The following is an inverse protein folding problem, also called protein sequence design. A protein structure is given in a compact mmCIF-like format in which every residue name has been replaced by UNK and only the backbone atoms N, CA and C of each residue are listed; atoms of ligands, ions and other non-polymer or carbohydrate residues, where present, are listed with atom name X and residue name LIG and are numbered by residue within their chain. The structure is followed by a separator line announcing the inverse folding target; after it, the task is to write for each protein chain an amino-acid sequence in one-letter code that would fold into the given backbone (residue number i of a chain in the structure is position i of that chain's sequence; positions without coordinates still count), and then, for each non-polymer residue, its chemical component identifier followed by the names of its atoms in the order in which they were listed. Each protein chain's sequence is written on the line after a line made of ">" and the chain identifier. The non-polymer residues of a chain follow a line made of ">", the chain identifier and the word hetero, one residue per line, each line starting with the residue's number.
data_IF_757291504546
#
_entry.id   IF_757291504546
#
_cell.length_a   1.000
_cell.length_b   1.000
_cell.length_c   1.000
_cell.angle_alpha   90.00
_cell.angle_beta   90.00
_cell.angle_gamma   90.00
#
_symmetry.space_group_name_H-M   'P 1'
#
loop_
_entity.id
_entity.type
_entity.pdbx_description
1 polymer ?
#
# COMPACT_ATOMS: atom_id res chain seq x y z
N UNK A 1 15.92 39.62 23.05
CA UNK A 1 14.84 40.54 22.21
C UNK A 1 14.08 39.18 22.38
N UNK A 2 12.70 39.44 22.47
CA UNK A 2 11.01 38.87 22.96
C UNK A 2 11.03 37.41 22.11
N UNK A 3 11.00 36.82 23.59
CA UNK A 3 10.17 35.38 23.01
C UNK A 3 9.02 35.22 22.92
N UNK A 4 8.38 35.29 21.82
CA UNK A 4 7.26 35.02 21.83
C UNK A 4 6.58 33.59 22.56
N UNK A 5 6.04 34.20 23.26
CA UNK A 5 5.37 32.91 24.60
C UNK A 5 4.09 32.79 23.14
N UNK A 6 4.29 31.64 22.72
CA UNK A 6 3.01 31.17 21.85
C UNK A 6 2.60 30.34 23.01
N UNK A 7 0.96 30.84 22.69
CA UNK A 7 -0.18 30.81 23.52
C UNK A 7 -0.46 29.20 23.63
N UNK A 8 -0.52 28.86 25.31
CA UNK A 8 -0.19 27.43 25.86
C UNK A 8 -1.99 26.76 24.81
N UNK A 9 -1.17 26.18 24.17
CA UNK A 9 -1.74 24.71 23.35
C UNK A 9 -2.78 23.92 24.87
N UNK A 10 -3.89 24.09 25.10
CA UNK A 10 -5.19 23.37 26.27
C UNK A 10 -4.71 21.72 25.78
N UNK A 11 -4.30 21.38 24.17
CA UNK A 11 -5.02 20.09 23.78
C UNK A 11 -3.48 19.70 23.80
N UNK A 12 -2.29 19.76 24.07
CA UNK A 12 -1.34 19.26 23.93
C UNK A 12 -0.46 19.05 25.63
N UNK A 13 0.22 17.80 25.78
CA UNK A 13 1.29 17.69 26.81
C UNK A 13 2.26 19.17 26.65
N UNK A 14 3.04 19.61 28.52
CA UNK A 14 3.89 20.16 28.66
C UNK A 14 5.16 20.00 27.85
N UNK A 15 5.81 20.92 27.33
CA UNK A 15 7.11 20.03 26.19
C UNK A 15 8.18 19.89 27.18
N UNK A 16 8.49 18.63 27.24
CA UNK A 16 9.51 18.15 27.95
C UNK A 16 10.80 17.51 27.04
N UNK A 17 11.97 17.36 27.38
CA UNK A 17 13.11 17.27 26.76
C UNK A 17 13.56 15.65 26.92
N UNK A 18 13.19 14.64 26.63
CA UNK A 18 13.46 13.39 27.04
C UNK A 18 14.98 12.95 27.06
N UNK A 19 15.67 13.74 26.69
CA UNK A 19 16.86 13.42 26.45
C UNK A 19 18.21 14.36 27.58
N UNK A 20 17.76 15.07 28.29
CA UNK A 20 18.23 15.83 29.53
C UNK A 20 17.79 15.08 30.77
N UNK A 21 18.37 14.47 30.81
CA UNK A 21 17.98 13.32 32.44
C UNK A 21 19.28 13.71 33.00
N UNK A 22 19.42 14.86 33.53
CA UNK A 22 19.92 15.34 34.94
C UNK A 22 18.85 15.31 36.04
N UNK A 23 17.95 15.37 36.31
CA UNK A 23 16.84 15.57 37.27
C UNK A 23 15.18 14.98 37.12
N UNK A 24 14.73 14.77 38.48
CA UNK A 24 13.31 13.85 38.29
C UNK A 24 11.96 14.63 37.69
N UNK A 25 12.43 14.80 36.38
CA UNK A 25 11.04 15.49 35.51
C UNK A 25 10.51 14.18 34.80
N UNK A 26 9.48 13.33 35.09
CA UNK A 26 9.20 12.71 34.18
C UNK A 26 8.30 13.50 33.55
N UNK A 27 8.61 13.09 31.95
CA UNK A 27 7.44 13.79 31.10
C UNK A 27 6.11 13.51 31.55
N UNK A 28 5.10 14.37 32.04
CA UNK A 28 3.76 14.11 32.07
C UNK A 28 2.95 13.59 30.71
N UNK A 29 2.78 12.17 31.03
CA UNK A 29 1.66 11.43 30.01
C UNK A 29 0.72 12.29 29.13
N UNK A 30 0.41 12.20 28.36
CA UNK A 30 -0.71 13.16 27.76
C UNK A 30 -2.30 12.39 28.20
N UNK A 31 -2.96 13.60 28.62
CA UNK A 31 -4.14 13.23 29.28
C UNK A 31 -5.33 12.42 27.88
N UNK A 32 -6.37 11.24 28.67
CA UNK A 32 -6.79 10.72 28.14
C UNK A 32 -7.34 11.21 27.05
N UNK A 33 -7.99 13.04 27.33
CA UNK A 33 -8.81 13.55 26.67
C UNK A 33 -8.08 13.70 25.77
N UNK A 34 -6.51 14.43 25.84
CA UNK A 34 -5.64 14.48 23.93
C UNK A 34 -5.43 12.74 23.71
N UNK A 35 -5.82 12.19 24.23
CA UNK A 35 -5.23 10.86 23.48
C UNK A 35 -6.46 10.47 22.47
N UNK A 36 -7.72 10.37 23.06
CA UNK A 36 -8.70 10.41 22.76
C UNK A 36 -9.18 10.87 21.08
N UNK A 37 -8.84 12.24 21.53
CA UNK A 37 -9.08 13.33 20.30
C UNK A 37 -8.00 13.13 19.13
N UNK A 38 -6.87 12.62 19.76
CA UNK A 38 -5.60 12.04 18.64
C UNK A 38 -6.14 10.68 18.31
N UNK A 39 -6.46 10.16 19.00
CA UNK A 39 -6.56 8.29 18.04
C UNK A 39 -8.22 8.47 17.10
N UNK A 40 -8.89 9.27 17.57
CA UNK A 40 -10.22 9.73 16.59
C UNK A 40 -9.79 10.40 15.22
N UNK A 41 -9.00 11.60 15.43
CA UNK A 41 -8.47 11.79 14.18
C UNK A 41 -7.25 11.22 13.30
N UNK A 42 -7.17 10.54 13.74
CA UNK A 42 -6.19 9.41 13.08
C UNK A 42 -6.86 7.96 12.55
N UNK A 43 -7.88 7.66 12.86
CA UNK A 43 -9.22 6.70 12.79
C UNK A 43 -9.93 7.66 11.55
N UNK A 44 -10.11 8.95 11.79
CA UNK A 44 -11.29 9.46 10.45
C UNK A 44 -10.27 9.54 9.12
N UNK A 45 -8.51 10.24 9.29
CA UNK A 45 -7.63 9.84 8.74
C UNK A 45 -7.53 8.37 7.73
N UNK A 46 -7.27 7.53 8.59
CA UNK A 46 -7.84 6.01 7.98
C UNK A 46 -8.97 5.86 7.54
N UNK A 47 -10.00 5.85 7.82
CA UNK A 47 -11.16 5.88 7.31
C UNK A 47 -11.46 6.68 5.91
N UNK A 48 -10.74 7.93 5.60
CA UNK A 48 -10.83 8.65 4.54
C UNK A 48 -9.85 8.58 3.75
N UNK A 49 -8.53 8.04 3.76
CA UNK A 49 -7.55 7.70 3.16
C UNK A 49 -7.94 6.02 2.59
N UNK A 50 -8.56 4.89 2.97
CA UNK A 50 -9.02 3.74 3.05
C UNK A 50 -10.20 4.37 1.96
N UNK A 51 -10.98 4.60 1.87
CA UNK A 51 -12.35 4.31 0.88
C UNK A 51 -11.76 5.63 -0.50
N UNK A 52 -10.85 6.85 -0.38
CA UNK A 52 -10.88 7.47 -1.26
C UNK A 52 -9.27 6.52 -2.44
N UNK A 53 -8.44 6.24 -1.67
CA UNK A 53 -7.14 5.00 -2.59
C UNK A 53 -7.94 4.51 -3.79
N UNK A 54 -8.83 3.47 -3.31
CA UNK A 54 -9.20 2.63 -4.53
C UNK A 54 -10.42 3.16 -5.52
N UNK A 55 -10.84 3.94 -5.37
CA UNK A 55 -11.94 5.01 -5.73
C UNK A 55 -11.43 6.10 -7.30
N UNK A 56 -10.52 6.86 -6.13
CA UNK A 56 -10.14 7.65 -6.93
C UNK A 56 -9.15 7.32 -8.17
N UNK A 57 -8.41 6.14 -8.66
CA UNK A 57 -7.81 5.87 -9.37
C UNK A 57 -8.84 4.79 -10.59
N UNK A 58 -9.93 4.42 -10.05
CA UNK A 58 -11.47 4.12 -11.23
C UNK A 58 -12.25 4.60 -11.41
N UNK A 59 -12.49 6.14 -10.83
CA UNK A 59 -13.01 6.93 -11.42
C UNK A 59 -12.12 7.67 -12.33
N UNK A 60 -11.36 7.85 -12.25
CA UNK A 60 -9.83 8.46 -13.32
C UNK A 60 -9.82 7.17 -14.27
N UNK A 61 -10.21 6.30 -14.51
CA UNK A 61 -9.65 5.26 -16.00
C UNK A 61 -11.23 4.84 -16.31
N UNK A 62 -12.64 5.31 -15.35
CA UNK A 62 -14.14 5.27 -16.23
C UNK A 62 -13.86 6.37 -17.21
N UNK A 63 -13.40 7.74 -17.22
CA UNK A 63 -13.40 8.38 -17.88
C UNK A 63 -13.09 8.54 -19.09
N UNK A 64 -12.24 7.52 -19.69
CA UNK A 64 -11.69 6.99 -20.69
C UNK A 64 -12.72 5.75 -21.44
N UNK A 65 -13.37 6.05 -22.52
CA UNK A 65 -13.48 4.37 -23.58
C UNK A 65 -12.19 3.20 -23.90
N UNK A 66 -12.08 2.28 -23.78
CA UNK A 66 -11.59 1.17 -23.69
C UNK A 66 -11.44 0.87 -25.21
N UNK A 67 -12.76 1.04 -26.36
CA UNK A 67 -12.88 0.42 -27.25
C UNK A 67 -12.74 1.37 -28.40
N UNK A 68 -12.06 3.10 -27.94
CA UNK A 68 -11.79 3.97 -28.90
C UNK A 68 -10.15 3.71 -28.76
N UNK A 69 -9.44 3.52 -29.75
CA UNK A 69 -7.44 3.57 -29.44
C UNK A 69 -7.51 5.03 -29.24
N UNK A 70 -7.86 6.09 -29.90
CA UNK A 70 -7.09 7.42 -29.40
C UNK A 70 -7.37 7.54 -27.69
N UNK A 71 -8.77 7.48 -27.11
CA UNK A 71 -9.24 7.67 -25.61
C UNK A 71 -8.66 6.54 -24.66
N UNK A 72 -8.12 5.27 -25.36
CA UNK A 72 -7.45 4.68 -24.40
C UNK A 72 -5.94 4.40 -24.50
N UNK A 73 -5.09 5.55 -25.74
CA UNK A 73 -3.85 5.95 -25.83
C UNK A 73 -3.43 7.56 -24.80
N UNK A 74 -5.06 7.92 -24.64
CA UNK A 74 -5.16 9.33 -23.63
C UNK A 74 -4.84 8.40 -22.24
N UNK A 75 -5.88 7.00 -22.02
CA UNK A 75 -5.61 6.34 -19.97
C UNK A 75 -4.33 6.46 -20.24
N UNK A 76 -3.76 5.82 -20.64
CA UNK A 76 -2.23 5.18 -20.74
C UNK A 76 -1.32 6.42 -20.22
N UNK A 77 -1.79 7.43 -21.12
CA UNK A 77 -1.05 9.05 -20.73
C UNK A 77 -1.04 9.38 -19.31
N UNK A 78 -2.87 9.32 -19.08
CA UNK A 78 -3.24 9.35 -17.78
C UNK A 78 -2.37 8.73 -16.22
N UNK A 79 -2.52 7.31 -16.54
CA UNK A 79 -1.54 6.50 -15.54
C UNK A 79 -0.19 6.93 -15.51
N UNK A 80 0.64 7.28 -16.61
CA UNK A 80 1.74 7.89 -16.82
C UNK A 80 2.12 8.92 -15.36
N UNK A 81 1.67 9.91 -16.02
CA UNK A 81 1.29 11.39 -15.06
C UNK A 81 1.05 10.95 -14.37
N UNK A 82 0.06 10.64 -13.56
CA UNK A 82 -0.65 9.85 -11.92
C UNK A 82 0.53 9.04 -11.58
N UNK A 83 1.02 8.23 -11.72
CA UNK A 83 2.27 7.66 -11.60
C UNK A 83 3.55 8.77 -11.01
N UNK A 84 3.75 9.52 -11.85
CA UNK A 84 4.78 10.70 -11.87
C UNK A 84 4.75 11.57 -10.73
N UNK A 85 3.45 12.07 -10.51
CA UNK A 85 2.87 12.96 -9.60
C UNK A 85 3.07 12.51 -8.24
N UNK A 86 2.75 11.22 -7.98
CA UNK A 86 2.63 10.58 -6.62
C UNK A 86 3.67 10.56 -6.49
N UNK A 87 5.19 10.10 -7.29
CA UNK A 87 6.70 9.89 -6.73
C UNK A 87 6.88 11.29 -6.51
N UNK A 88 6.65 12.57 -7.34
CA UNK A 88 7.26 13.49 -6.89
C UNK A 88 6.86 14.16 -5.64
N UNK A 89 5.27 13.81 -5.45
CA UNK A 89 4.57 14.18 -4.12
C UNK A 89 5.28 13.54 -3.11
N UNK A 90 5.39 12.14 -3.31
CA UNK A 90 6.19 11.38 -2.39
C UNK A 90 7.32 11.82 -1.85
N UNK A 91 8.49 11.93 -2.73
CA UNK A 91 9.79 12.85 -2.37
C UNK A 91 9.35 14.13 -1.62
N UNK A 92 8.85 14.91 -2.44
CA UNK A 92 8.61 16.29 -1.44
C UNK A 92 8.04 15.91 -0.10
N UNK A 93 7.27 15.04 0.39
CA UNK A 93 6.61 14.80 1.52
C UNK A 93 7.62 14.57 2.53
N UNK A 94 8.75 13.15 2.08
CA UNK A 94 9.80 12.31 2.88
C UNK A 94 10.92 13.71 2.76
N UNK A 95 10.82 15.17 2.03
CA UNK A 95 11.96 15.83 2.39
C UNK A 95 11.71 17.16 3.05
N UNK A 96 11.00 17.44 2.47
CA UNK A 96 10.28 18.79 2.50
C UNK A 96 9.35 18.89 3.98
N UNK A 97 8.45 18.55 3.77
CA UNK A 97 6.83 18.26 4.66
C UNK A 97 7.39 17.89 5.87
N UNK A 98 8.44 16.90 5.60
CA UNK A 98 9.02 16.25 7.13
C UNK A 98 10.20 17.20 7.64
N UNK A 99 10.78 17.90 6.98
CA UNK A 99 11.49 18.72 7.44
C UNK A 99 10.61 20.01 8.50
N UNK A 100 9.62 20.26 7.89
CA UNK A 100 9.10 21.42 8.33
C UNK A 100 8.34 21.01 9.39
N UNK A 101 7.61 19.18 9.60
CA UNK A 101 7.47 19.01 10.77
C UNK A 101 8.01 18.78 12.48
N UNK A 102 9.62 18.30 11.94
CA UNK A 102 10.55 18.41 12.44
C UNK A 102 11.13 19.73 13.10
N UNK A 103 11.59 20.53 12.57
CA UNK A 103 12.10 21.76 12.73
C UNK A 103 11.37 23.24 12.98
N UNK A 104 10.05 23.28 12.04
CA UNK A 104 9.15 24.00 12.26
C UNK A 104 8.37 24.31 13.32
N UNK A 105 7.50 23.01 12.61
CA UNK A 105 6.38 22.45 13.97
C UNK A 105 5.78 21.38 13.64
N UNK A 106 4.51 20.59 14.31
CA UNK A 106 3.91 19.77 13.65
C UNK A 106 2.55 20.46 13.15
N UNK A 107 2.02 21.63 13.74
CA UNK A 107 0.71 22.11 13.19
C UNK A 107 0.51 22.71 11.52
N UNK A 108 1.67 23.46 11.55
CA UNK A 108 1.85 23.59 9.85
C UNK A 108 2.25 22.64 9.24
N UNK A 109 2.98 21.44 9.88
CA UNK A 109 3.20 20.00 8.88
C UNK A 109 1.92 19.67 8.22
N UNK A 110 0.84 19.64 9.15
CA UNK A 110 -0.62 18.85 9.16
C UNK A 110 -1.43 20.12 8.43
N UNK A 111 -1.33 21.22 8.94
CA UNK A 111 -2.33 22.56 7.96
C UNK A 111 -1.78 22.73 6.21
N UNK A 112 -0.72 22.58 5.84
CA UNK A 112 -0.31 22.59 4.53
C UNK A 112 -0.80 21.11 3.67
N UNK A 113 -0.58 20.09 4.51
CA UNK A 113 -1.77 18.98 3.24
C UNK A 113 -3.38 19.12 3.69
N UNK A 114 -3.63 19.74 4.48
CA UNK A 114 -4.81 19.86 5.04
C UNK A 114 -5.37 20.77 3.73
N UNK A 115 -5.00 22.00 3.60
CA UNK A 115 -4.99 23.24 2.98
C UNK A 115 -5.08 22.37 1.27
N UNK A 116 -4.28 21.45 1.04
CA UNK A 116 -4.01 20.95 -0.48
C UNK A 116 -5.26 20.03 -0.33
N UNK A 117 -5.75 18.93 0.41
CA UNK A 117 -6.60 17.83 0.70
C UNK A 117 -7.89 19.12 0.41
N UNK A 118 -8.36 19.89 0.92
CA UNK A 118 -9.21 20.79 0.78
C UNK A 118 -9.54 21.37 -0.58
N UNK A 119 -8.34 22.13 -1.37
CA UNK A 119 -8.62 22.34 -3.01
C UNK A 119 -8.51 21.18 -3.90
N UNK A 120 -8.30 20.17 -3.12
CA UNK A 120 -8.41 19.22 -4.12
C UNK A 120 -9.42 18.26 -4.06
N UNK A 121 -10.64 18.51 -3.32
CA UNK A 121 -12.08 18.21 -2.96
C UNK A 121 -13.13 19.39 -3.69
N UNK A 122 -12.53 20.74 -3.56
CA UNK A 122 -13.20 22.16 -4.45
C UNK A 122 -12.91 21.59 -5.82
N UNK A 123 -11.67 21.22 -6.62
CA UNK A 123 -11.35 21.02 -8.11
C UNK A 123 -12.32 19.51 -8.19
N UNK A 124 -12.45 18.95 -7.60
CA UNK A 124 -13.02 17.45 -7.91
C UNK A 124 -14.46 18.15 -8.17
N UNK A 125 -15.05 18.51 -7.05
CA UNK A 125 -16.77 18.98 -6.53
C UNK A 125 -16.73 19.90 -8.16
N UNK A 126 -15.99 20.71 -8.75
CA UNK A 126 -16.11 21.93 -9.35
C UNK A 126 -16.43 20.75 -10.91
N UNK A 127 -15.21 19.84 -10.46
CA UNK A 127 -15.26 18.77 -12.35
C UNK A 127 -16.40 18.07 -12.64
N UNK A 128 -17.65 17.64 -11.29
CA UNK A 128 -18.53 16.94 -11.47
C UNK A 128 -19.55 16.79 -12.38
N UNK A 129 -19.91 17.86 -13.26
CA UNK A 129 -20.32 17.63 -14.42
C UNK A 129 -20.01 17.63 -15.68
N UNK A 130 -18.97 17.17 -15.61
CA UNK A 130 -17.56 17.41 -16.54
C UNK A 130 -17.74 15.32 -16.45
N UNK A 131 -17.83 15.15 -15.34
CA UNK A 131 -17.86 13.22 -15.25
C UNK A 131 -18.12 12.10 -15.98
N UNK A 132 -17.63 11.38 -16.75
CA UNK A 132 -18.64 10.38 -16.97
C UNK A 132 -18.86 8.95 -15.99
N UNK A 133 -20.41 9.11 -15.47
CA UNK A 133 -20.30 8.39 -14.63
C UNK A 133 -21.13 6.85 -15.29
N UNK A 134 -20.31 5.65 -14.68
CA UNK A 134 -20.75 4.45 -14.69
C UNK A 134 -21.78 3.56 -13.52
N UNK A 135 -22.48 3.03 -14.15
CA UNK A 135 -23.79 2.31 -13.63
C UNK A 135 -23.20 1.45 -12.08
N UNK A 136 -23.68 1.28 -11.08
CA UNK A 136 -23.42 0.18 -10.31
C UNK A 136 -23.27 -1.13 -10.68
N UNK A 137 -22.59 -1.90 -10.65
CA UNK A 137 -22.06 -3.36 -11.84
C UNK A 137 -22.56 -4.64 -10.62
N UNK A 138 -22.87 -4.29 -9.20
CA UNK A 138 -22.75 -4.88 -7.96
C UNK A 138 -21.39 -5.45 -7.26
N UNK A 139 -21.76 -5.87 -6.01
CA UNK A 139 -20.21 -6.26 -5.52
C UNK A 139 -19.57 -7.79 -5.64
N UNK A 140 -18.43 -7.51 -6.13
CA UNK A 140 -17.54 -9.40 -6.20
C UNK A 140 -17.84 -10.08 -5.09
N UNK A 141 -17.82 -9.42 -4.10
CA UNK A 141 -17.70 -10.13 -2.65
C UNK A 141 -19.31 -11.00 -2.72
N UNK A 142 -20.42 -10.14 -2.96
CA UNK A 142 -21.83 -10.62 -2.53
C UNK A 142 -21.73 -12.16 -3.49
N UNK A 143 -21.49 -11.84 -4.78
CA UNK A 143 -20.98 -13.05 -6.15
C UNK A 143 -20.53 -14.21 -5.66
N UNK A 144 -19.35 -13.88 -4.93
CA UNK A 144 -18.63 -15.23 -4.44
C UNK A 144 -19.25 -15.46 -3.34
N UNK A 145 -20.07 -14.79 -1.94
CA UNK A 145 -20.23 -15.77 -1.08
C UNK A 145 -21.65 -16.14 -1.53
N UNK A 146 -22.70 -15.99 -2.78
CA UNK A 146 -23.53 -16.58 -3.29
C UNK A 146 -23.12 -18.14 -3.69
N UNK A 147 -21.96 -18.17 -4.61
CA UNK A 147 -21.39 -19.26 -4.87
C UNK A 147 -20.93 -20.40 -4.03
N UNK A 148 -20.55 -19.47 -2.94
CA UNK A 148 -19.87 -20.68 -1.75
C UNK A 148 -21.31 -20.99 -1.24
N UNK A 149 -22.19 -20.01 -0.12
CA UNK A 149 -23.07 -20.80 -0.28
C UNK A 149 -24.22 -21.35 -0.85
N UNK A 150 -24.23 -21.67 -2.21
CA UNK A 150 -25.30 -22.59 -3.23
C UNK A 150 -24.30 -23.66 -3.31
N UNK A 151 -22.94 -23.89 -3.01
CA UNK A 151 -22.31 -24.90 -3.60
C UNK A 151 -22.32 -25.94 -2.30
N UNK A 152 -22.27 -25.16 -0.89
CA UNK A 152 -22.64 -26.08 0.46
C UNK A 152 -23.47 -26.53 0.45
N UNK A 153 -24.69 -25.86 0.06
CA UNK A 153 -26.16 -25.97 0.20
C UNK A 153 -26.50 -27.15 -0.68
N UNK A 154 -25.93 -27.40 -1.88
CA UNK A 154 -25.39 -28.50 -2.36
C UNK A 154 -24.76 -29.67 -2.67
N UNK A 155 -23.78 -29.51 -1.35
CA UNK A 155 -22.72 -30.65 -0.88
C UNK A 155 -23.09 -31.95 -0.98
N UNK A 156 -24.13 -32.36 -0.71
CA UNK A 156 -25.12 -33.71 -1.43
C UNK A 156 -24.80 -34.36 -2.85
N UNK A 157 -25.53 -33.07 -3.54
CA UNK A 157 -25.26 -33.14 -4.73
C UNK A 157 -24.67 -33.77 -5.71
N UNK A 158 -24.37 -34.91 -6.67
CA UNK A 158 -24.03 -35.54 -7.40
C UNK A 158 -23.66 -34.70 -8.67
N UNK A 159 -22.77 -34.25 -8.84
CA UNK A 159 -21.68 -33.70 -10.16
C UNK A 159 -22.38 -34.08 -11.17
N UNK A 160 -23.10 -33.60 -12.45
CA UNK A 160 -23.11 -34.25 -13.69
C UNK A 160 -21.63 -34.49 -14.33
N UNK A 161 -21.59 -35.46 -15.48
CA UNK A 161 -20.43 -35.91 -15.70
C UNK A 161 -20.11 -35.23 -16.91
N UNK A 162 -21.01 -34.35 -17.41
CA UNK A 162 -20.79 -33.52 -18.50
C UNK A 162 -20.91 -32.15 -18.02
N UNK A 163 -20.30 -31.12 -18.65
CA UNK A 163 -20.22 -29.78 -18.28
C UNK A 163 -21.35 -28.74 -19.10
N UNK A 164 -21.51 -29.18 -19.74
CA UNK A 164 -22.34 -29.02 -21.35
C UNK A 164 -23.93 -28.74 -19.90
N UNK A 165 -24.60 -29.14 -18.91
CA UNK A 165 -25.51 -30.02 -18.34
C UNK A 165 -25.50 -28.63 -16.97
N UNK A 166 -24.45 -27.94 -16.99
CA UNK A 166 -24.36 -27.04 -15.40
C UNK A 166 -25.07 -25.78 -16.15
N UNK A 167 -25.92 -24.98 -15.35
CA UNK A 167 -27.02 -23.89 -15.77
C UNK A 167 -25.24 -22.33 -16.25
N UNK A 168 -25.78 -21.92 -16.88
CA UNK A 168 -25.05 -21.14 -17.91
C UNK A 168 -26.32 -19.59 -18.35
N UNK A 169 -25.99 -18.55 -17.67
CA UNK A 169 -26.94 -17.59 -19.13
C UNK A 169 -26.90 -17.39 -20.29
N UNK A 170 -28.11 -16.92 -20.98
CA UNK A 170 -27.78 -16.16 -22.64
C UNK A 170 -26.78 -15.47 -22.96
N UNK A 171 -25.99 -15.80 -24.14
CA UNK A 171 -24.77 -14.28 -24.17
C UNK A 171 -25.15 -13.70 -24.82
N UNK A 172 -26.46 -13.56 -24.71
CA UNK A 172 -26.80 -11.81 -25.22
C UNK A 172 -27.12 -11.09 -23.81
N UNK A 173 -27.21 -11.69 -22.76
CA UNK A 173 -27.86 -11.57 -21.00
C UNK A 173 -26.44 -10.85 -20.82
N UNK A 174 -24.86 -11.69 -21.18
CA UNK A 174 -23.44 -11.39 -20.86
C UNK A 174 -23.34 -10.31 -21.40
N UNK A 175 -23.37 -9.78 -23.30
CA UNK A 175 -22.93 -8.66 -23.71
C UNK A 175 -24.01 -7.62 -23.48
N UNK A 176 -25.48 -7.59 -22.71
CA UNK A 176 -26.46 -6.36 -21.99
C UNK A 176 -25.18 -5.92 -21.05
N UNK A 177 -24.98 -6.64 -20.29
CA UNK A 177 -23.77 -6.74 -18.75
C UNK A 177 -21.88 -6.45 -18.89
N UNK A 178 -22.13 -6.42 -20.64
CA UNK A 178 -20.40 -6.47 -21.08
C UNK A 178 -19.48 -7.20 -20.17
N UNK A 179 -19.68 -8.29 -19.94
CA UNK A 179 -19.54 -9.37 -19.20
C UNK A 179 -19.20 -10.22 -20.39
N UNK A 180 -18.25 -11.10 -19.81
CA UNK A 180 -17.38 -12.35 -20.91
C UNK A 180 -18.10 -13.76 -20.51
N UNK A 181 -18.39 -14.57 -20.85
CA UNK A 181 -18.34 -15.53 -20.37
C UNK A 181 -17.05 -16.71 -20.26
N UNK A 182 -16.90 -17.57 -19.12
CA UNK A 182 -15.78 -18.03 -18.81
C UNK A 182 -16.09 -19.89 -18.58
N UNK A 183 -15.24 -20.43 -19.53
CA UNK A 183 -14.99 -21.74 -19.52
C UNK A 183 -14.66 -22.16 -18.67
N UNK A 184 -15.70 -23.48 -18.20
CA UNK A 184 -15.70 -24.57 -16.67
C UNK A 184 -14.43 -24.89 -16.72
N UNK A 185 -13.26 -25.08 -15.70
CA UNK A 185 -12.21 -25.78 -15.13
C UNK A 185 -12.41 -26.96 -14.11
N UNK A 186 -11.45 -27.66 -14.11
CA UNK A 186 -11.87 -28.79 -13.31
C UNK A 186 -11.00 -28.77 -11.99
N UNK A 187 -10.32 -27.59 -11.35
CA UNK A 187 -10.08 -27.17 -10.52
C UNK A 187 -11.26 -27.18 -9.61
N UNK A 188 -11.10 -26.94 -7.85
CA UNK A 188 -12.45 -26.60 -7.26
C UNK A 188 -13.18 -27.27 -7.52
N UNK A 189 -13.90 -28.52 -8.25
CA UNK A 189 -14.64 -29.36 -9.01
C UNK A 189 -16.14 -28.90 -7.61
N UNK A 190 -16.05 -28.58 -6.34
CA UNK A 190 -16.98 -28.49 -5.33
C UNK A 190 -17.83 -27.49 -6.00
N UNK A 191 -17.09 -26.88 -6.44
CA UNK A 191 -18.09 -25.22 -6.53
C UNK A 191 -18.49 -25.80 -7.34
N UNK A 192 -18.65 -26.05 -8.57
CA UNK A 192 -19.41 -26.33 -9.18
C UNK A 192 -20.74 -26.59 -9.41
N UNK A 193 -21.16 -27.13 -7.95
CA UNK A 193 -22.17 -28.07 -7.42
C UNK A 193 -23.08 -26.43 -7.27
N UNK A 194 -22.69 -25.63 -7.38
CA UNK A 194 -23.30 -24.31 -7.21
C UNK A 194 -24.36 -24.14 -8.64
N UNK A 195 -24.03 -24.86 -9.71
CA UNK A 195 -24.57 -24.55 -11.12
C UNK A 195 -24.93 -25.44 -11.42
N UNK A 196 -25.53 -26.64 -10.31
CA UNK A 196 -26.18 -27.75 -10.96
C UNK A 196 -27.71 -27.36 -10.60
N UNK A 197 -28.89 -28.12 -11.52
CA UNK A 197 -30.40 -27.61 -11.45
C UNK A 197 -30.92 -28.94 -10.82
N UNK A 198 -32.03 -28.78 -9.85
CA UNK A 198 -32.34 -29.08 -9.14
C UNK A 198 -33.99 -29.03 -9.54
N UNK A 199 -34.23 -30.07 -9.37
CA UNK A 199 -35.88 -30.36 -9.86
C UNK A 199 -36.97 -29.87 -9.27
N UNK A 200 -37.52 -28.67 -9.53
CA UNK A 200 -38.23 -27.76 -7.92
C UNK A 200 -37.46 -26.33 -7.47
N UNK A 201 -36.26 -26.60 -7.74
CA UNK A 201 -35.68 -25.13 -7.24
C UNK A 201 -36.13 -23.85 -7.89
N UNK A 202 -36.30 -23.24 -6.80
CA UNK A 202 -36.66 -21.33 -7.46
C UNK A 202 -35.41 -21.00 -7.63
N UNK A 203 -35.45 -20.01 -8.47
CA UNK A 203 -34.34 -19.44 -9.79
C UNK A 203 -33.62 -18.54 -8.31
N UNK A 204 -33.36 -18.57 -7.13
CA UNK A 204 -32.54 -17.93 -6.77
C UNK A 204 -31.19 -17.82 -6.30
N UNK A 205 -30.61 -16.70 -6.79
CA UNK A 205 -28.93 -16.07 -6.75
C UNK A 205 -28.30 -16.84 -5.91
N UNK A 206 -28.98 -17.28 -4.79
CA UNK A 206 -28.58 -18.12 -3.34
C UNK A 206 -28.57 -19.70 -3.60
N UNK A 207 -29.61 -20.13 -4.54
CA UNK A 207 -29.12 -21.50 -4.93
C UNK A 207 -28.74 -22.18 -5.69
N UNK A 208 -28.65 -20.85 -7.18
CA UNK A 208 -28.13 -21.38 -8.62
C UNK A 208 -27.24 -20.35 -8.75
N UNK A 209 -26.52 -20.79 -9.33
CA UNK A 209 -25.01 -19.63 -10.00
C UNK A 209 -24.71 -20.64 -11.43
N UNK A 210 -24.39 -19.29 -12.22
CA UNK A 210 -23.88 -19.28 -13.46
C UNK A 210 -22.46 -20.33 -13.27
N UNK A 211 -22.19 -20.86 -14.55
CA UNK A 211 -20.99 -21.13 -14.45
C UNK A 211 -19.56 -19.83 -14.44
N UNK A 212 -19.61 -19.48 -15.17
CA UNK A 212 -19.15 -18.04 -15.11
C UNK A 212 -18.64 -17.24 -13.84
N UNK A 213 -19.82 -17.02 -12.94
CA UNK A 213 -19.29 -16.45 -11.44
C UNK A 213 -19.14 -17.52 -10.43
N UNK A 214 -18.87 -18.62 -11.30
CA UNK A 214 -18.12 -19.93 -10.38
C UNK A 214 -16.76 -19.57 -10.54
N UNK A 215 -16.14 -19.56 -11.79
CA UNK A 215 -14.92 -19.74 -12.23
C UNK A 215 -14.69 -18.40 -11.82
N UNK A 216 -15.09 -17.42 -11.94
CA UNK A 216 -14.44 -15.71 -11.21
C UNK A 216 -14.47 -16.24 -9.64
N UNK A 217 -15.08 -17.08 -9.27
CA UNK A 217 -14.76 -17.43 -7.49
C UNK A 217 -13.66 -18.40 -7.46
N UNK A 218 -13.25 -19.18 -8.54
CA UNK A 218 -12.25 -19.84 -8.32
C UNK A 218 -11.08 -18.93 -8.72
N UNK A 219 -10.82 -18.35 -9.76
CA UNK A 219 -10.07 -17.38 -9.77
C UNK A 219 -9.67 -16.43 -8.48
N UNK A 220 -11.00 -15.64 -7.68
CA UNK A 220 -10.27 -15.20 -6.40
C UNK A 220 -9.59 -15.92 -5.27
N UNK A 221 -10.53 -17.20 -5.11
CA UNK A 221 -10.05 -18.47 -4.18
C UNK A 221 -8.69 -18.66 -4.80
N UNK A 222 -7.57 -18.48 -5.64
CA UNK A 222 -6.81 -18.77 -6.09
C UNK A 222 -5.52 -17.60 -5.29
N UNK A 223 -6.00 -16.35 -5.41
CA UNK A 223 -4.97 -15.59 -5.43
C UNK A 223 -5.20 -15.52 -3.49
N UNK A 224 -5.85 -15.92 -2.75
CA UNK A 224 -6.20 -16.06 -1.52
C UNK A 224 -4.37 -16.66 -1.09
N UNK A 225 -3.84 -17.16 -1.05
CA UNK A 225 -2.27 -17.70 -0.98
C UNK A 225 -1.05 -16.49 -1.26
N UNK A 226 -1.70 -15.90 -2.35
CA UNK A 226 -1.00 -14.40 -2.94
C UNK A 226 -1.10 -13.15 -2.20
N UNK A 227 -2.44 -13.44 -1.78
CA UNK A 227 -2.79 -12.32 -0.76
C UNK A 227 -1.83 -12.84 0.93
N UNK A 228 -2.00 -13.69 1.11
CA UNK A 228 -1.26 -14.42 2.37
C UNK A 228 -0.18 -13.90 2.75
N UNK A 229 0.83 -14.05 1.27
CA UNK A 229 2.29 -13.87 1.24
C UNK A 229 2.85 -12.57 1.53
N UNK A 230 1.89 -11.86 0.90
CA UNK A 230 2.08 -10.03 0.86
C UNK A 230 1.50 -9.29 2.51
N UNK A 231 1.47 -9.84 3.31
CA UNK A 231 1.70 -9.68 4.83
C UNK A 231 3.14 -9.66 4.82
N UNK A 232 4.15 -10.33 4.67
CA UNK A 232 5.70 -9.95 5.16
C UNK A 232 6.53 -9.12 4.74
N UNK A 233 5.63 -8.77 3.06
CA UNK A 233 5.83 -6.83 2.78
C UNK A 233 5.28 -5.88 3.34
N UNK A 234 4.00 -6.14 3.81
CA UNK A 234 3.14 -5.33 4.43
C UNK A 234 3.83 -4.79 6.14
N UNK A 235 4.38 -5.86 6.53
CA UNK A 235 5.18 -5.87 7.61
C UNK A 235 6.56 -5.26 7.48
N UNK A 236 7.19 -5.12 6.65
CA UNK A 236 8.58 -4.68 6.40
C UNK A 236 8.60 -3.28 6.26
N UNK A 237 7.23 -2.69 5.33
CA UNK A 237 7.09 -1.44 5.03
C UNK A 237 6.58 -0.35 6.81
N UNK A 238 5.72 -1.17 7.33
CA UNK A 238 5.85 -0.59 8.72
C UNK A 238 6.93 -0.98 9.68
N UNK A 239 8.11 -1.72 9.20
CA UNK A 239 8.86 -1.23 9.92
C UNK A 239 9.93 0.10 9.48
N UNK A 240 9.98 0.09 8.31
CA UNK A 240 10.56 1.04 7.81
C UNK A 240 9.83 2.48 8.45
N UNK A 241 8.53 2.68 8.25
CA UNK A 241 8.09 3.71 8.93
C UNK A 241 8.03 3.94 10.31
N UNK A 242 8.62 3.12 10.78
CA UNK A 242 8.65 2.84 12.79
C UNK A 242 9.85 2.50 13.58
N UNK A 243 10.64 1.40 13.38
CA UNK A 243 11.56 1.27 13.72
C UNK A 243 12.99 1.66 13.36
N UNK A 244 12.47 1.50 11.99
CA UNK A 244 14.22 2.71 11.06
C UNK A 244 14.40 3.93 11.68
N UNK A 245 13.02 4.44 11.61
CA UNK A 245 13.31 5.87 12.17
C UNK A 245 13.56 6.08 13.29
N UNK A 246 12.96 5.12 14.59
CA UNK A 246 13.62 5.20 15.50
C UNK A 246 14.78 5.02 16.02
N UNK A 247 15.69 3.87 15.37
CA UNK A 247 16.95 3.76 15.18
C UNK A 247 17.44 5.09 14.81
N UNK A 248 17.45 5.98 13.72
CA UNK A 248 18.03 7.04 13.64
C UNK A 248 17.82 8.28 14.65
N UNK A 249 17.07 8.27 15.24
CA UNK A 249 16.56 8.82 16.22
C UNK A 249 18.23 9.22 17.40
N UNK A 250 18.59 7.94 17.29
CA UNK A 250 19.20 7.27 18.82
C UNK A 250 20.94 7.61 17.87
N UNK A 251 21.06 7.98 17.05
CA UNK A 251 22.10 8.39 15.87
C UNK A 251 22.33 9.92 15.70
N UNK A 252 23.95 10.05 15.84
CA UNK A 252 24.55 11.49 15.39
C UNK A 252 23.81 12.16 13.62
N UNK A 253 23.02 13.19 13.78
CA UNK A 253 22.09 13.69 12.36
C UNK A 253 22.90 15.07 12.09
N UNK A 254 23.78 15.48 12.25
CA UNK A 254 24.40 16.41 11.79
C UNK A 254 25.49 16.37 10.57
N UNK A 255 24.84 16.89 9.18
CA UNK A 255 25.55 16.99 8.31
C UNK A 255 25.98 18.37 8.39
N UNK A 256 27.41 18.23 8.57
CA UNK A 256 27.80 19.58 8.62
C UNK A 256 27.60 20.43 10.13
N UNK A 257 28.24 22.02 9.79
CA UNK A 257 27.93 22.58 11.27
C UNK A 257 26.70 22.88 11.62
N UNK A 258 25.86 23.40 10.44
CA UNK A 258 24.26 23.99 11.18
C UNK A 258 23.16 23.22 10.38
N UNK A 259 23.49 21.79 10.05
CA UNK A 259 21.86 21.49 9.21
C UNK A 259 21.87 19.77 10.19
N UNK A 260 21.30 19.67 10.73
CA UNK A 260 20.77 18.54 11.41
C UNK A 260 19.52 17.26 11.02
N UNK A 261 19.38 17.06 10.29
CA UNK A 261 18.84 15.68 9.32
C UNK A 261 17.46 15.01 10.40
N UNK A 262 16.29 15.44 10.03
CA UNK A 262 15.06 14.73 10.22
C UNK A 262 15.34 13.08 9.72
N UNK A 263 15.46 11.99 10.99
CA UNK A 263 15.51 11.28 11.04
C UNK A 263 14.68 10.18 10.13
N UNK A 264 13.16 10.70 9.84
CA UNK A 264 12.45 10.22 8.86
C UNK A 264 12.49 10.70 7.51
N UNK A 265 13.50 11.61 7.09
CA UNK A 265 13.41 11.80 5.90
C UNK A 265 14.52 10.62 5.15
N UNK A 266 14.86 9.33 5.98
CA UNK A 266 15.78 8.72 5.44
C UNK A 266 14.41 7.58 4.51
N UNK A 267 13.53 8.06 4.70
CA UNK A 267 12.41 7.33 3.94
C UNK A 267 12.64 8.03 2.11
N UNK A 268 13.07 9.18 2.01
CA UNK A 268 13.50 9.50 0.85
C UNK A 268 14.39 8.88 0.21
N UNK A 269 15.29 8.27 1.08
CA UNK A 269 16.39 7.30 0.13
C UNK A 269 15.63 5.98 -0.15
N UNK A 270 14.99 5.73 0.60
CA UNK A 270 14.05 4.32 0.20
C UNK A 270 13.28 4.89 -1.24
N UNK A 271 12.81 5.49 -1.43
CA UNK A 271 11.71 6.43 -2.20
C UNK A 271 12.90 6.22 -3.56
N UNK A 272 14.01 7.34 -3.89
CA UNK A 272 14.65 7.21 -4.45
C UNK A 272 15.80 5.81 -4.99
N UNK A 273 15.85 4.89 -4.17
CA UNK A 273 16.16 3.62 -4.79
C UNK A 273 15.32 2.80 -5.32
N UNK A 274 14.36 2.87 -4.69
CA UNK A 274 12.77 2.16 -5.52
C UNK A 274 13.05 2.71 -7.29
N UNK A 275 12.65 3.91 -7.07
CA UNK A 275 12.55 4.88 -8.60
C UNK A 275 14.47 4.20 -9.35
N UNK A 276 15.27 4.55 -9.08
CA UNK A 276 16.16 4.00 -9.67
C UNK A 276 16.21 2.80 -10.18
N UNK A 277 15.68 1.81 -9.33
CA UNK A 277 15.51 0.35 -9.08
C UNK A 277 14.55 -0.21 -10.57
N UNK A 278 13.30 0.65 -10.30
CA UNK A 278 12.50 0.58 -11.37
C UNK A 278 13.52 0.57 -12.95
N UNK A 279 13.84 2.25 -12.99
CA UNK A 279 14.67 2.46 -14.62
C UNK A 279 15.50 1.40 -14.69
N UNK A 280 16.64 0.87 -13.52
CA UNK A 280 17.32 -0.07 -13.96
C UNK A 280 16.68 -1.90 -14.24
N UNK A 281 15.81 -1.87 -13.56
CA UNK A 281 14.80 -3.27 -14.23
C UNK A 281 14.20 -2.99 -15.37
N UNK A 282 13.56 -1.74 -15.81
CA UNK A 282 13.06 -1.47 -17.42
C UNK A 282 14.15 -1.72 -18.49
N UNK A 283 15.41 -0.76 -18.10
CA UNK A 283 16.08 -0.38 -19.21
C UNK A 283 16.92 -1.89 -19.25
N UNK A 284 17.71 -2.44 -18.06
CA UNK A 284 18.66 -3.18 -18.48
C UNK A 284 18.15 -4.65 -18.05
N UNK A 285 17.31 -4.76 -17.00
CA UNK A 285 16.92 -6.14 -16.67
C UNK A 285 16.20 -6.88 -17.59
N UNK A 286 15.24 -5.90 -17.81
CA UNK A 286 14.43 -6.67 -18.83
C UNK A 286 14.60 -6.67 -20.34
N UNK A 287 15.46 -6.21 -20.61
CA UNK A 287 16.01 -6.46 -21.76
C UNK A 287 16.92 -7.10 -22.11
N UNK A 288 18.02 -7.65 -20.81
CA UNK A 288 18.86 -9.22 -20.43
C UNK A 288 18.17 -10.04 -20.51
N UNK A 289 17.05 -10.18 -19.44
CA UNK A 289 15.98 -11.29 -19.60
C UNK A 289 15.48 -11.83 -20.56
N UNK A 290 14.63 -10.67 -21.28
CA UNK A 290 13.68 -11.08 -22.45
C UNK A 290 15.09 -11.77 -23.72
N UNK A 291 15.78 -11.79 -23.75
CA UNK A 291 17.59 -12.16 -24.80
C UNK A 291 17.19 -13.63 -24.23
N UNK A 292 17.03 -14.03 -22.92
CA UNK A 292 17.56 -15.25 -21.94
C UNK A 292 16.12 -16.01 -22.11
N UNK A 293 15.36 -15.28 -21.50
CA UNK A 293 14.12 -16.00 -21.57
C UNK A 293 12.77 -16.06 -22.52
N UNK A 294 13.16 -15.21 -23.72
CA UNK A 294 12.07 -15.17 -24.82
C UNK A 294 10.61 -14.52 -24.48
N UNK A 295 10.57 -14.38 -23.05
CA UNK A 295 9.45 -13.38 -22.53
C UNK A 295 9.45 -12.13 -22.69
N UNK A 296 8.52 -11.34 -23.27
CA UNK A 296 8.22 -10.09 -23.22
C UNK A 296 8.63 -9.07 -22.52
N UNK A 297 8.00 -9.78 -21.51
CA UNK A 297 8.28 -9.06 -20.11
C UNK A 297 9.41 -9.25 -19.06
N UNK A 298 10.59 -10.47 -19.39
CA UNK A 298 11.78 -10.94 -19.22
C UNK A 298 11.32 -12.01 -18.27
N UNK A 299 10.48 -11.45 -16.84
CA UNK A 299 10.69 -12.70 -16.14
C UNK A 299 8.88 -12.54 -15.68
N UNK A 300 8.33 -13.86 -14.96
CA UNK A 300 7.10 -13.71 -14.69
C UNK A 300 6.85 -13.07 -13.41
N UNK A 301 5.89 -12.52 -13.55
CA UNK A 301 4.94 -11.45 -12.23
C UNK A 301 5.27 -12.60 -10.50
N UNK A 302 4.88 -14.05 -10.86
CA UNK A 302 5.46 -14.23 -9.70
C UNK A 302 6.68 -14.70 -9.06
N UNK A 303 7.60 -14.91 -10.20
CA UNK A 303 9.20 -14.68 -9.90
C UNK A 303 9.77 -13.06 -9.47
N UNK A 304 8.78 -12.27 -10.06
CA UNK A 304 9.57 -10.67 -9.41
C UNK A 304 8.95 -10.55 -8.11
N UNK A 305 7.87 -10.86 -7.26
CA UNK A 305 7.09 -11.04 -6.62
C UNK A 305 7.65 -12.06 -4.87
N UNK A 306 8.38 -13.00 -5.71
CA UNK A 306 9.28 -14.19 -5.19
C UNK A 306 10.53 -13.53 -5.24
N UNK A 307 11.15 -12.69 -5.85
CA UNK A 307 12.58 -12.03 -5.68
C UNK A 307 12.47 -11.27 -4.57
N UNK A 308 11.00 -10.60 -4.70
CA UNK A 308 11.14 -9.53 -3.92
C UNK A 308 11.31 -9.58 -2.17
N UNK A 309 10.51 -10.85 -2.14
CA UNK A 309 10.48 -11.69 -0.76
C UNK A 309 11.31 -12.18 -0.11
N UNK A 310 12.71 -12.66 -1.21
CA UNK A 310 14.11 -12.65 -0.74
C UNK A 310 15.16 -11.52 -0.29
N UNK A 311 14.53 -10.84 -0.95
CA UNK A 311 15.04 -9.25 -1.04
C UNK A 311 14.72 -8.67 0.47
N UNK A 312 13.40 -9.17 0.94
CA UNK A 312 12.86 -8.31 2.38
C UNK A 312 13.32 -9.01 3.14
N UNK A 313 13.77 -10.40 3.20
CA UNK A 313 14.55 -10.80 4.11
C UNK A 313 15.83 -10.70 4.54
N UNK A 314 16.86 -10.89 3.19
CA UNK A 314 17.84 -9.63 3.08
C UNK A 314 18.01 -8.48 3.93
N UNK A 315 16.94 -7.38 3.87
CA UNK A 315 16.66 -6.44 4.32
C UNK A 315 17.29 -6.47 6.20
N UNK A 316 16.09 -7.24 6.27
CA UNK A 316 16.10 -7.28 7.76
C UNK A 316 17.20 -8.21 8.45
N UNK A 317 18.38 -9.04 7.55
CA UNK A 317 19.62 -9.45 8.45
C UNK A 317 20.79 -8.34 8.02
N UNK A 318 20.43 -7.30 6.83
CA UNK A 318 21.20 -6.16 7.23
C UNK A 318 20.90 -5.24 8.40
N UNK A 319 19.44 -5.08 8.52
CA UNK A 319 19.03 -4.29 9.68
C UNK A 319 19.65 -4.97 11.02
N UNK A 320 19.12 -5.68 11.08
CA UNK A 320 19.69 -6.62 12.51
C UNK A 320 21.28 -6.33 12.73
N UNK A 321 22.37 -6.93 11.67
CA UNK A 321 24.27 -6.49 11.64
C UNK A 321 23.94 -4.86 11.93
N UNK A 322 22.90 -3.96 11.42
CA UNK A 322 23.48 -2.50 11.83
C UNK A 322 23.12 -2.20 13.42
N UNK A 323 22.31 -3.05 13.72
CA UNK A 323 21.54 -3.20 14.77
C UNK A 323 22.30 -3.55 16.11
N UNK A 324 23.45 -4.42 15.56
CA UNK A 324 24.36 -5.28 16.57
C UNK A 324 25.52 -4.35 16.72
N UNK A 325 25.76 -3.38 15.81
CA UNK A 325 26.92 -2.71 15.57
C UNK A 325 26.19 -1.39 16.10
N UNK A 326 24.97 -0.78 16.11
CA UNK A 326 24.73 0.06 17.09
C UNK A 326 25.30 -0.08 18.71
N UNK A 327 24.49 -0.61 18.81
CA UNK A 327 24.81 -1.65 20.40
C UNK A 327 25.82 -2.02 21.03
N UNK A 328 26.58 -2.46 20.29
CA UNK A 328 28.14 -2.70 20.46
C UNK A 328 28.88 -0.94 21.54
N UNK A 329 28.67 -0.19 19.71
CA UNK A 329 29.22 1.44 20.22
C UNK A 329 28.42 1.99 21.22
N UNK A 330 27.26 1.51 21.19
CA UNK A 330 26.49 2.53 22.56
C UNK A 330 27.22 2.26 23.81
N UNK A 331 27.34 0.50 24.01
CA UNK A 331 27.83 -0.04 25.30
C UNK A 331 29.15 0.68 25.43
N UNK A 332 30.32 0.48 24.60
CA UNK A 332 32.03 0.77 24.23
C UNK A 332 31.67 2.60 25.03
N UNK A 333 30.96 3.14 24.40
CA UNK A 333 30.42 4.28 25.00
C UNK A 333 30.14 5.35 26.37
N UNK A 334 29.51 4.41 27.01
CA UNK A 334 28.89 4.25 28.06
C UNK A 334 27.50 4.95 27.55
N UNK A 335 27.25 5.13 26.50
CA UNK A 335 25.56 6.21 26.05
C UNK A 335 24.87 5.36 26.05
N UNK A 336 23.99 3.93 27.06
CA UNK A 336 23.46 3.37 27.70
C UNK A 336 22.99 3.81 29.03
N UNK A 337 24.09 4.62 29.55
CA UNK A 337 23.87 4.84 31.04
C UNK A 337 23.98 6.27 31.26
N UNK A 338 24.25 7.14 30.04
CA UNK A 338 24.29 8.39 30.28
C UNK A 338 24.00 9.06 29.25
N UNK A 339 23.14 8.72 28.49
CA UNK A 339 21.61 9.14 27.53
C UNK A 339 21.64 9.80 26.57
N UNK A 340 23.00 9.97 25.66
CA UNK A 340 23.30 10.75 24.70
C UNK A 340 22.85 9.87 23.02
N UNK A 341 23.25 10.59 22.35
CA UNK A 341 22.93 10.08 20.99
C UNK A 341 24.21 9.21 20.85
N UNK A 342 24.28 7.63 20.13
CA UNK A 342 25.43 7.51 19.93
C UNK A 342 25.88 7.90 19.30
N UNK A 343 27.27 7.88 18.63
CA UNK A 343 28.74 9.01 18.09
C UNK A 343 28.53 7.65 16.77
N UNK A 344 27.73 7.49 16.06
CA UNK A 344 27.37 6.98 14.92
C UNK A 344 27.02 7.75 14.20
N UNK A 345 27.49 8.16 12.91
CA UNK A 345 26.67 8.93 11.58
C UNK A 345 25.02 8.13 11.31
N UNK A 346 24.05 9.15 11.27
CA UNK A 346 22.94 8.56 10.59
C UNK A 346 22.95 7.94 9.49
N UNK A 347 23.93 7.89 8.85
CA UNK A 347 23.98 7.77 7.15
C UNK A 347 24.53 5.75 7.48
N UNK A 348 24.72 5.21 8.66
CA UNK A 348 24.90 3.31 8.75
C UNK A 348 23.71 3.03 8.36
N UNK A 349 22.58 3.74 8.42
CA UNK A 349 21.20 3.29 8.11
C UNK A 349 20.98 2.81 6.78
N UNK A 350 21.68 3.64 6.18
CA UNK A 350 21.21 3.74 4.89
C UNK A 350 21.38 2.37 3.58
N UNK A 351 22.07 1.55 3.97
CA UNK A 351 21.73 0.09 3.11
C UNK A 351 20.68 -0.45 3.39
N UNK A 352 20.16 -0.52 5.01
CA UNK A 352 18.66 -1.29 5.06
C UNK A 352 17.66 -0.48 4.24
N UNK A 353 17.59 1.12 4.06
CA UNK A 353 16.71 1.85 3.35
C UNK A 353 16.96 1.99 1.93
N UNK A 354 18.15 1.70 1.31
CA UNK A 354 18.66 1.22 -0.25
C UNK A 354 17.60 -0.13 -0.76
N UNK A 355 18.14 -1.20 0.11
CA UNK A 355 17.45 -2.50 -0.03
C UNK A 355 16.46 -2.68 0.07
N UNK A 356 15.92 -1.83 0.70
CA UNK A 356 14.29 -1.94 0.98
C UNK A 356 13.56 -1.06 -0.16
N UNK A 357 13.82 -0.15 -0.80
CA UNK A 357 13.62 0.16 -2.09
C UNK A 357 13.64 -0.40 -3.28
N UNK A 358 15.01 -1.14 -3.24
CA UNK A 358 15.10 -2.32 -3.93
C UNK A 358 14.21 -3.07 -4.29
N UNK A 359 14.04 -4.09 -2.91
CA UNK A 359 12.69 -4.61 -2.81
C UNK A 359 11.32 -4.42 -3.25
N UNK A 360 10.84 -3.53 -2.79
CA UNK A 360 9.35 -2.33 -2.80
C UNK A 360 9.67 -2.17 -4.68
N UNK A 361 10.70 -1.54 -5.12
CA UNK A 361 10.84 -2.34 -6.79
C UNK A 361 10.29 -3.68 -7.41
N UNK A 362 11.06 -4.45 -6.93
CA UNK A 362 10.57 -5.69 -7.31
C UNK A 362 9.00 -5.96 -6.99
N UNK A 363 8.02 -5.78 -5.87
CA UNK A 363 7.17 -6.40 -5.46
C UNK A 363 5.88 -5.24 -5.96
N UNK A 364 6.24 -3.77 -6.29
CA UNK A 364 5.11 -3.01 -6.99
C UNK A 364 5.34 -3.54 -8.71
N UNK A 365 6.48 -3.61 -8.90
CA UNK A 365 6.29 -4.23 -10.37
C UNK A 365 6.12 -5.71 -11.44
N UNK A 366 6.06 -6.47 -10.19
CA UNK A 366 5.31 -7.55 -9.85
C UNK A 366 4.07 -7.80 -9.12
N UNK A 367 3.69 -7.02 -8.56
CA UNK A 367 2.16 -6.62 -8.74
C UNK A 367 0.79 -6.08 -9.42
#
# INVERSE_FOLDING_TARGET
>A
MARIDNKRDKNQPPPCDIQNISGTNHCKPASKLQLGIFFTALYILALGTGGTKPNISTIGADQFDEFDPKERAGKVSFFNWWTFSIYLGTLIANTFLVYVQDNVGWSLGYAIPTIGLGISILIFYAGSSFYRHKLPQGSPLTKMARVLVAAVRKCKVSLPKDSSQLYEMNQDEYKKKGQFRIQSTNSMRFLNKAAVIEEGGSGSPWKLCPVTHIEETKQMLRLFPILFSMFIPSIMTSQVNTLFIKQGTTLNRHMGPHFKIPPASLTSFTTLSMLVSIILYDRCFVRLMRAWTGNPRGISLLQRLGVGLVLDGTVMVVASLMEKKRLSVAREHGVVANGGPVPLTIFILLPQFVLMGMAEAFLIVGS
#
